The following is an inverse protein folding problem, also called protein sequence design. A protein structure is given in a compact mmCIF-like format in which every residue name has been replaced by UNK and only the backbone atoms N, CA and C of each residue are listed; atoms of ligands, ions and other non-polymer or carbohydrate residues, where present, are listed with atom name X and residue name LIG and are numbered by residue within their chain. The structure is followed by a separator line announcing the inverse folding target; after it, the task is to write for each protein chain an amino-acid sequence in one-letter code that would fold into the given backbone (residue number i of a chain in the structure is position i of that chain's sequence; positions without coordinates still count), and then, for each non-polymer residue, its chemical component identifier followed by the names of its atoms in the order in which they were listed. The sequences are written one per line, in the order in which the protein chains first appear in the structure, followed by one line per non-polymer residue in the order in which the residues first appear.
data_IF_219845938786
#
_entry.id   IF_219845938786
#
_cell.length_a   1.000
_cell.length_b   1.000
_cell.length_c   1.000
_cell.angle_alpha   90.00
_cell.angle_beta   90.00
_cell.angle_gamma   90.00
#
_symmetry.space_group_name_H-M   'P 1'
#
loop_
_entity.id
_entity.type
_entity.pdbx_description
1 polymer ?
#
# COMPACT_ATOMS: atom_id res chain seq x y z
N UNK A 1 8.90 15.70 -29.16
CA UNK A 1 7.56 15.05 -28.61
C UNK A 1 8.65 14.09 -28.45
N UNK A 2 8.78 14.06 -26.47
CA UNK A 2 9.41 12.29 -26.09
C UNK A 2 8.42 11.79 -25.99
N UNK A 3 8.20 10.66 -26.43
CA UNK A 3 7.54 9.30 -25.79
C UNK A 3 7.68 9.08 -24.34
N UNK A 4 7.18 9.35 -23.47
CA UNK A 4 7.31 9.29 -21.76
C UNK A 4 7.55 7.22 -21.90
N UNK A 5 8.93 7.07 -22.45
CA UNK A 5 9.06 5.58 -21.96
C UNK A 5 8.08 4.96 -20.65
N UNK A 6 6.44 4.45 -20.79
CA UNK A 6 6.30 4.26 -19.54
C UNK A 6 7.29 3.19 -19.40
N UNK A 7 7.56 3.30 -17.55
CA UNK A 7 8.93 2.08 -17.38
C UNK A 7 7.54 0.71 -16.78
N UNK A 8 8.27 -0.12 -17.28
CA UNK A 8 7.87 -1.44 -17.26
C UNK A 8 7.48 -1.22 -15.45
N UNK A 9 6.65 -2.41 -15.04
CA UNK A 9 6.71 -2.64 -13.27
C UNK A 9 8.11 -2.84 -13.16
N UNK A 10 8.64 -2.22 -12.45
CA UNK A 10 9.69 -2.25 -10.94
C UNK A 10 9.12 -2.22 -9.77
N UNK A 11 10.22 -2.45 -8.59
CA UNK A 11 9.89 -1.44 -7.50
C UNK A 11 10.34 -0.42 -7.19
N UNK A 12 10.72 0.24 -8.25
CA UNK A 12 11.33 2.08 -7.91
C UNK A 12 9.77 2.59 -8.31
N UNK A 13 9.08 2.26 -9.18
CA UNK A 13 7.69 2.66 -9.80
C UNK A 13 7.04 2.61 -8.64
N UNK A 14 6.62 1.61 -7.67
CA UNK A 14 5.99 0.96 -6.58
C UNK A 14 6.61 2.10 -5.09
N UNK A 15 7.44 2.30 -5.09
CA UNK A 15 8.44 3.25 -4.62
C UNK A 15 7.95 4.60 -4.45
N UNK A 16 7.87 5.05 -5.80
CA UNK A 16 7.99 6.39 -6.04
C UNK A 16 5.90 6.58 -5.84
N UNK A 17 5.19 5.85 -5.85
CA UNK A 17 3.98 5.52 -5.85
C UNK A 17 3.39 5.93 -4.04
N UNK A 18 4.10 4.77 -3.65
CA UNK A 18 4.12 4.76 -2.40
C UNK A 18 4.60 6.57 -1.46
N UNK A 19 5.47 6.45 -2.01
CA UNK A 19 6.13 7.88 -1.52
C UNK A 19 5.37 8.85 -1.50
N UNK A 20 4.59 9.24 -2.74
CA UNK A 20 3.90 10.39 -3.09
C UNK A 20 2.09 10.26 -2.00
N UNK A 21 2.12 8.92 -1.91
CA UNK A 21 1.11 8.65 -1.45
C UNK A 21 0.82 8.63 0.04
N UNK A 22 2.13 8.71 0.96
CA UNK A 22 2.20 8.97 1.74
C UNK A 22 2.71 10.40 2.59
N UNK A 23 3.25 10.91 1.74
CA UNK A 23 3.48 12.60 1.53
C UNK A 23 2.28 13.26 1.35
N UNK A 24 1.09 12.51 0.50
CA UNK A 24 0.16 13.65 0.43
C UNK A 24 -0.87 13.33 1.03
N UNK A 25 -1.10 12.26 2.14
CA UNK A 25 -1.53 12.14 2.96
C UNK A 25 -1.16 12.42 4.94
N UNK A 26 -0.37 13.09 4.96
CA UNK A 26 0.10 14.07 6.24
C UNK A 26 -0.93 14.75 6.44
N UNK A 27 -1.40 15.64 6.18
CA UNK A 27 -1.75 16.53 6.68
C UNK A 27 -3.31 16.16 7.24
N UNK A 28 -4.26 15.39 6.05
CA UNK A 28 -5.15 14.71 6.12
C UNK A 28 -5.59 13.43 7.72
N UNK A 29 -4.26 12.97 7.75
CA UNK A 29 -4.09 11.80 8.83
C UNK A 29 -3.12 12.42 10.06
N UNK A 30 -3.16 14.19 9.80
CA UNK A 30 -2.09 14.45 11.19
C UNK A 30 -3.10 14.34 12.80
N UNK A 31 -4.26 14.51 12.63
CA UNK A 31 -4.90 13.81 14.13
C UNK A 31 -5.30 12.53 13.99
N UNK A 32 -4.84 11.32 13.14
CA UNK A 32 -5.08 10.22 13.78
C UNK A 32 -3.73 9.46 14.23
N UNK A 33 -3.81 8.99 15.35
CA UNK A 33 -2.76 8.10 15.79
C UNK A 33 -3.04 6.30 15.28
N UNK A 34 -1.79 6.32 14.22
CA UNK A 34 -2.22 4.96 13.50
C UNK A 34 -1.22 3.72 14.22
N UNK A 35 -2.08 2.74 14.61
CA UNK A 35 -1.53 1.22 14.91
C UNK A 35 -1.11 0.38 13.83
N UNK A 36 -1.88 0.20 12.51
CA UNK A 36 -1.02 -0.72 11.10
C UNK A 36 -2.00 0.57 10.27
N UNK A 37 -0.80 0.20 9.06
CA UNK A 37 -0.97 0.15 7.49
C UNK A 37 -1.34 -0.95 7.09
N UNK A 38 -2.24 -1.08 6.29
CA UNK A 38 -2.45 -2.45 5.51
C UNK A 38 -2.22 -1.92 4.11
N UNK A 39 -1.01 -2.16 3.27
CA UNK A 39 -1.09 -2.56 1.99
C UNK A 39 -1.74 -3.82 0.87
N UNK A 40 -2.98 -3.39 0.54
CA UNK A 40 -3.51 -4.28 -0.27
C UNK A 40 -2.74 -4.79 -1.78
N UNK A 41 -2.53 -6.10 -2.10
CA UNK A 41 -1.84 -5.84 -3.39
C UNK A 41 -2.81 -6.76 -4.30
N UNK A 42 -3.70 -6.36 -5.57
CA UNK A 42 -4.64 -7.32 -6.14
C UNK A 42 -4.53 -7.08 -7.36
N UNK A 43 -3.59 -8.09 -7.87
CA UNK A 43 -3.19 -7.91 -9.13
C UNK A 43 -4.18 -8.30 -10.39
N UNK A 44 -5.16 -8.88 -9.93
CA UNK A 44 -6.22 -9.97 -10.70
C UNK A 44 -7.17 -8.95 -10.84
N UNK A 45 -7.31 -7.92 -9.83
CA UNK A 45 -7.93 -6.63 -9.83
C UNK A 45 -7.49 -5.26 -10.54
N UNK A 46 -6.63 -5.22 -11.20
CA UNK A 46 -6.10 -4.18 -10.66
C UNK A 46 -5.82 -3.27 -10.10
N UNK A 47 -5.32 -3.17 -9.04
CA UNK A 47 -5.75 -2.30 -7.64
C UNK A 47 -4.68 -2.79 -6.92
N UNK A 48 -4.41 -1.92 -5.87
CA UNK A 48 -3.61 -1.37 -4.80
C UNK A 48 -4.20 -1.06 -3.61
N UNK A 49 -4.53 -0.95 -2.59
CA UNK A 49 -5.12 -0.18 -1.74
C UNK A 49 -3.97 -0.48 -0.60
N UNK A 50 -4.45 1.12 0.45
CA UNK A 50 -3.60 1.72 1.47
C UNK A 50 -4.66 1.66 2.67
N UNK A 51 -4.69 0.97 3.41
CA UNK A 51 -5.82 0.96 4.69
C UNK A 51 -5.38 1.30 5.85
N UNK A 52 -5.97 2.09 6.61
CA UNK A 52 -5.13 2.95 7.75
C UNK A 52 -6.10 1.45 9.21
N UNK A 53 -5.43 1.35 10.21
CA UNK A 53 -5.96 0.88 11.56
C UNK A 53 -5.92 2.32 12.24
N UNK A 54 -6.68 2.98 12.59
CA UNK A 54 -6.51 3.92 13.93
C UNK A 54 -6.65 3.72 15.29
N UNK A 55 -6.08 3.99 16.33
CA UNK A 55 -6.00 3.71 17.62
C UNK A 55 -7.34 3.67 18.16
N UNK A 56 -8.11 2.83 18.50
CA UNK A 56 -9.22 2.57 19.41
C UNK A 56 -10.14 2.46 18.04
N UNK A 57 -10.39 2.24 16.93
CA UNK A 57 -10.79 1.80 15.95
C UNK A 57 -12.12 0.38 16.63
N UNK A 58 -12.89 0.29 16.57
CA UNK A 58 -14.30 -0.70 16.75
C UNK A 58 -14.44 -1.81 16.36
N UNK A 59 -13.83 -2.09 14.89
CA UNK A 59 -13.64 -3.44 13.84
C UNK A 59 -12.19 -4.04 14.84
N UNK A 60 -12.66 -4.93 14.23
CA UNK A 60 -11.22 -5.72 14.87
C UNK A 60 -10.07 -5.67 13.70
N UNK A 61 -9.18 -6.00 14.14
CA UNK A 61 -7.92 -5.95 13.51
C UNK A 61 -7.55 -6.82 12.09
N UNK A 62 -8.20 -8.10 12.42
CA UNK A 62 -8.53 -9.26 11.15
C UNK A 62 -9.13 -8.86 10.48
N UNK A 63 -10.38 -7.73 10.75
CA UNK A 63 -11.36 -7.45 9.42
C UNK A 63 -10.85 -6.31 8.85
N UNK A 64 -9.68 -6.21 7.88
CA UNK A 64 -9.89 -4.92 7.17
C UNK A 64 -10.50 -4.41 6.66
N UNK A 65 -11.52 -4.81 5.65
CA UNK A 65 -12.41 -3.82 5.34
C UNK A 65 -13.93 -3.70 6.54
N UNK A 66 -13.61 -4.02 7.27
CA UNK A 66 -14.92 -3.23 8.37
C UNK A 66 -13.58 -2.07 8.76
N UNK A 67 -12.49 -1.85 8.39
CA UNK A 67 -12.05 -0.18 9.42
C UNK A 67 -12.45 0.61 8.67
N UNK A 68 -12.36 1.90 9.84
CA UNK A 68 -12.62 3.11 9.43
C UNK A 68 -11.95 3.98 8.17
N UNK A 69 -10.77 3.34 8.27
CA UNK A 69 -9.92 4.10 7.37
C UNK A 69 -9.67 2.61 5.98
N UNK A 70 -10.59 1.75 5.95
CA UNK A 70 -10.21 0.84 4.66
C UNK A 70 -10.20 1.59 3.65
N UNK A 71 -9.19 0.98 2.97
CA UNK A 71 -8.88 1.61 1.21
C UNK A 71 -8.91 2.61 1.21
N UNK A 72 -8.27 3.73 2.10
CA UNK A 72 -8.27 5.21 2.36
C UNK A 72 -7.71 5.66 0.56
N UNK A 73 -7.03 4.72 -0.17
CA UNK A 73 -6.68 5.16 -1.35
C UNK A 73 -7.34 5.36 -2.47
N UNK A 74 -8.55 4.70 -1.88
CA UNK A 74 -9.67 5.04 -3.08
C UNK A 74 -10.16 6.44 -2.81
N UNK A 75 -10.33 6.65 -1.27
CA UNK A 75 -11.28 7.62 -0.67
C UNK A 75 -10.79 9.37 -1.70
N UNK A 76 -9.71 9.36 -2.27
CA UNK A 76 -9.51 11.09 -3.03
C UNK A 76 -9.71 10.92 -3.93
N UNK A 77 -10.70 12.87 -3.49
CA UNK A 77 -11.01 13.25 -5.33
C UNK A 77 -9.35 13.60 -5.74
N UNK A 78 -9.01 12.62 -7.41
CA UNK A 78 -8.12 12.97 -7.66
C UNK A 78 -7.80 11.89 -8.29
N UNK A 79 -8.09 10.95 -7.82
CA UNK A 79 -7.09 9.28 -7.92
C UNK A 79 -5.49 9.02 -7.46
N UNK A 80 -5.04 8.53 -6.81
CA UNK A 80 -3.70 8.50 -6.51
C UNK A 80 -3.35 7.74 -8.03
N UNK A 81 -3.13 8.73 -8.93
CA UNK A 81 -2.60 8.21 -10.39
C UNK A 81 -1.12 6.78 -10.51
N UNK A 82 -0.61 7.93 -9.30
CA UNK A 82 0.91 6.80 -9.87
C UNK A 82 0.57 5.26 -9.00
N UNK A 83 -0.32 5.17 -7.75
CA UNK A 83 -0.74 4.17 -7.78
C UNK A 83 -1.80 3.29 -8.72
N UNK A 84 -2.83 4.22 -9.42
CA UNK A 84 -3.54 3.23 -10.73
C UNK A 84 -2.65 2.98 -11.93
N UNK A 85 -0.90 3.66 -12.00
CA UNK A 85 -0.05 3.06 -13.11
C UNK A 85 0.56 1.93 -12.65
N UNK A 86 0.81 1.92 -11.54
CA UNK A 86 1.36 0.79 -10.85
C UNK A 86 0.33 -0.53 -10.90
N UNK A 87 -0.76 -0.10 -10.35
CA UNK A 87 -1.54 -0.72 -11.08
C UNK A 87 -1.83 -1.48 -12.03
N UNK A 88 -2.25 -0.73 -12.71
CA UNK A 88 -2.25 -1.43 -14.56
C UNK A 88 -1.41 -2.24 -15.19
N UNK A 89 0.25 -1.83 -14.79
CA UNK A 89 1.40 -2.73 -14.79
C UNK A 89 1.43 -4.26 -14.02
N UNK A 90 0.92 -3.98 -12.98
CA UNK A 90 0.87 -5.01 -11.66
C UNK A 90 0.11 -5.87 -12.79
N UNK A 91 -1.36 -5.72 -13.25
CA UNK A 91 -2.33 -6.63 -13.90
C UNK A 91 -1.28 -7.24 -15.04
N UNK A 92 -0.72 -6.83 -15.95
CA UNK A 92 -0.05 -6.98 -17.47
C UNK A 92 1.04 -8.23 -16.58
N UNK A 93 1.80 -7.88 -15.55
CA UNK A 93 2.30 -9.03 -15.30
C UNK A 93 2.35 -10.10 -14.41
N UNK A 94 0.98 -10.20 -13.74
CA UNK A 94 -0.19 -11.72 -13.59
C UNK A 94 -0.36 -11.72 -14.42
N UNK A 95 -0.94 -11.13 -15.58
CA UNK A 95 -0.86 -12.61 -16.56
C UNK A 95 -0.08 -12.98 -17.43
N UNK A 96 1.19 -13.01 -16.80
CA UNK A 96 2.09 -13.92 -17.18
C UNK A 96 2.31 -15.13 -16.73
N UNK A 97 2.25 -14.92 -15.51
CA UNK A 97 3.11 -15.78 -14.07
C UNK A 97 1.63 -16.58 -13.62
N UNK A 98 0.97 -15.38 -13.22
CA UNK A 98 -0.77 -15.76 -12.07
C UNK A 98 0.19 -16.29 -10.67
N UNK A 99 1.41 -16.00 -10.37
CA UNK A 99 2.17 -16.02 -9.21
C UNK A 99 2.19 -14.71 -8.32
N UNK A 100 1.38 -14.66 -6.83
CA UNK A 100 1.64 -13.10 -6.29
C UNK A 100 2.65 -12.68 -5.61
N UNK A 101 3.55 -14.27 -5.03
CA UNK A 101 4.34 -13.97 -3.84
C UNK A 101 5.23 -13.14 -4.59
N UNK A 102 5.97 -12.61 -5.74
CA UNK A 102 7.18 -11.88 -6.07
C UNK A 102 6.22 -10.55 -6.23
N UNK A 103 5.12 -10.28 -6.33
CA UNK A 103 4.29 -9.14 -6.18
C UNK A 103 4.61 -8.44 -5.00
N UNK A 104 3.94 -9.12 -4.28
CA UNK A 104 4.34 -9.06 -2.36
C UNK A 104 5.58 -8.99 -1.77
N UNK A 105 6.90 -9.69 -2.58
CA UNK A 105 7.94 -9.12 -1.86
C UNK A 105 8.59 -7.90 -2.33
N UNK A 106 7.81 -7.37 -3.82
CA UNK A 106 8.16 -6.31 -4.51
C UNK A 106 7.70 -5.04 -3.68
N UNK A 107 6.62 -5.03 -3.61
CA UNK A 107 5.83 -4.00 -2.55
C UNK A 107 6.40 -4.02 -0.91
N UNK A 108 6.82 -5.22 -0.04
CA UNK A 108 7.53 -4.80 0.87
C UNK A 108 8.76 -4.47 0.75
N UNK A 109 9.66 -4.80 -0.52
CA UNK A 109 10.84 -3.88 -1.05
C UNK A 109 10.47 -2.64 -0.63
N UNK A 110 9.80 -2.31 -1.32
CA UNK A 110 9.07 -0.73 -1.83
C UNK A 110 8.76 -0.20 -0.19
N UNK A 111 7.80 -0.79 0.35
CA UNK A 111 7.55 0.21 1.66
C UNK A 111 8.63 0.19 2.98
N UNK A 112 9.64 -0.76 2.48
CA UNK A 112 10.71 -0.63 3.54
C UNK A 112 11.95 0.38 3.12
N UNK A 113 11.78 0.92 1.79
CA UNK A 113 12.85 1.84 1.52
C UNK A 113 12.84 2.72 2.32
N UNK A 114 14.30 3.48 3.01
CA UNK A 114 14.63 4.77 3.48
C UNK A 114 13.41 5.80 3.19
N UNK A 115 13.01 5.75 2.10
CA UNK A 115 12.59 6.77 1.86
C UNK A 115 11.24 6.97 2.29
N UNK A 116 10.63 5.81 2.18
CA UNK A 116 9.06 5.68 2.41
C UNK A 116 8.76 5.39 3.71
N UNK A 117 10.01 4.83 4.30
CA UNK A 117 10.08 4.50 5.52
C UNK A 117 9.94 5.78 6.59
N UNK A 118 11.01 7.16 6.16
CA UNK A 118 10.86 7.90 6.44
C UNK A 118 9.34 9.10 6.38
N UNK A 119 9.22 8.86 5.24
CA UNK A 119 7.79 9.62 4.93
C UNK A 119 6.73 8.81 6.01
N UNK A 120 6.52 7.40 6.35
CA UNK A 120 5.62 6.68 7.18
C UNK A 120 6.33 7.75 8.63
N UNK A 121 7.07 7.69 8.47
CA UNK A 121 7.51 7.68 10.14
C UNK A 121 7.22 9.53 10.63
N UNK A 122 6.67 10.06 9.71
CA UNK A 122 6.04 11.26 9.87
C UNK A 122 4.63 11.75 10.16
N UNK A 123 3.92 10.29 10.24
CA UNK A 123 2.78 9.94 11.19
C UNK A 123 2.47 10.04 12.39
N UNK A 124 1.80 10.12 13.42
CA UNK A 124 1.19 9.81 14.70
C UNK A 124 1.32 8.61 14.59
N UNK A 125 2.63 7.93 14.87
CA UNK A 125 2.70 6.11 15.02
C UNK A 125 2.13 5.72 16.49
N UNK A 126 1.31 4.45 16.71
CA UNK A 126 2.34 4.11 18.22
C UNK A 126 3.27 3.34 18.77
N UNK A 127 3.33 3.04 19.87
CA UNK A 127 4.37 2.24 19.93
C UNK A 127 4.45 0.63 19.45
N UNK A 128 3.23 0.23 19.27
CA UNK A 128 3.63 -0.99 18.57
C UNK A 128 3.44 -1.41 17.08
N UNK A 129 3.32 0.00 16.13
CA UNK A 129 2.62 0.42 15.34
C UNK A 129 3.79 -0.84 14.28
N UNK A 130 2.63 -0.68 13.25
CA UNK A 130 3.94 -1.98 11.72
C UNK A 130 3.11 -1.45 10.72
N UNK A 131 4.07 -2.06 9.35
CA UNK A 131 3.15 -2.60 8.41
C UNK A 131 2.97 -3.92 7.78
N UNK A 132 1.61 -3.76 7.39
CA UNK A 132 1.60 -5.43 6.38
C UNK A 132 1.07 -5.06 5.10
N UNK A 133 1.93 -6.47 4.65
CA UNK A 133 1.26 -6.75 3.42
C UNK A 133 0.89 -8.62 3.05
N UNK A 134 -0.40 -8.91 3.17
CA UNK A 134 -1.25 -9.86 3.20
C UNK A 134 -1.27 -10.54 1.76
N UNK A 135 -0.66 -11.86 1.76
CA UNK A 135 -1.68 -13.16 0.64
C UNK A 135 -3.27 -12.60 0.68
N UNK A 136 -4.03 -11.73 -0.01
CA UNK A 136 -5.29 -11.80 0.02
C UNK A 136 -6.52 -13.38 -0.42
N UNK A 137 -5.58 -13.75 -0.95
CA UNK A 137 -6.63 -15.80 -0.82
C UNK A 137 -6.19 -16.58 -0.17
N UNK A 138 -5.52 -16.49 0.88
CA UNK A 138 -5.26 -16.71 1.94
C UNK A 138 -5.64 -16.44 3.57
N UNK A 139 -6.80 -16.78 4.21
CA UNK A 139 -7.21 -16.65 5.42
C UNK A 139 -6.38 -16.63 6.45
N UNK A 140 -4.99 -16.84 6.35
CA UNK A 140 -4.39 -17.02 7.43
C UNK A 140 -2.94 -16.54 6.74
N UNK A 141 -2.94 -15.60 5.94
CA UNK A 141 -1.28 -15.37 4.96
C UNK A 141 -1.00 -14.63 6.11
N UNK A 142 0.45 -15.18 6.60
CA UNK A 142 2.00 -14.44 7.14
C UNK A 142 1.81 -12.66 6.70
N UNK A 143 2.33 -12.33 7.92
CA UNK A 143 2.32 -10.77 7.20
C UNK A 143 3.74 -10.92 6.05
N UNK A 144 4.01 -10.26 5.09
CA UNK A 144 5.00 -10.43 4.03
C UNK A 144 6.20 -8.97 4.25
N UNK A 145 5.56 -7.95 5.40
CA UNK A 145 6.53 -6.65 5.65
C UNK A 145 6.85 -6.89 6.47
N UNK A 146 8.30 -6.98 6.71
CA UNK A 146 9.24 -6.75 8.02
C UNK A 146 9.12 -5.22 8.08
N UNK A 147 8.07 -4.85 8.98
CA UNK A 147 8.72 -3.14 9.55
C UNK A 147 9.91 -3.03 10.39
#
# INVERSE_FOLDING_TARGET
MFSEEKMEYCINKIEKALLEYFRSNLERLSDKEIDLIDIGVFPWHSKIEVSFYESGDSASLDDIAAWKLYDFSSMNEGHWNLGLDVAEDLSKEWDKSRDILPFLFDFSSAVTSDAVRAAIGEYKLSNNFCVQILDPDKPNSKNYCEW
#
